data_IF_652267337845
#
_entry.id   IF_652267337845
#
_cell.length_a   1.000
_cell.length_b   1.000
_cell.length_c   1.000
_cell.angle_alpha   90.00
_cell.angle_beta   90.00
_cell.angle_gamma   90.00
#
_symmetry.space_group_name_H-M   'P 1'
#
loop_
_entity.id
_entity.type
_entity.pdbx_description
1 polymer ?
#
# COMPACT_ATOMS: atom_id res chain seq x y z
N UNK A 1 -26.14 11.57 -29.32
CA UNK A 1 -25.11 12.75 -28.95
C UNK A 1 -24.43 11.53 -27.21
N UNK A 2 -23.13 11.25 -27.92
CA UNK A 2 -22.67 10.48 -26.47
C UNK A 2 -21.84 11.12 -25.71
N UNK A 3 -22.27 12.17 -24.97
CA UNK A 3 -21.25 12.89 -23.71
C UNK A 3 -20.43 11.92 -23.03
N UNK A 4 -18.90 11.88 -23.07
CA UNK A 4 -17.72 11.20 -22.87
C UNK A 4 -17.50 11.02 -21.26
N UNK A 5 -17.83 10.07 -20.42
CA UNK A 5 -16.81 9.82 -19.40
C UNK A 5 -16.32 10.30 -18.51
N UNK A 6 -16.29 11.50 -17.78
CA UNK A 6 -15.12 11.82 -16.95
C UNK A 6 -15.10 10.99 -15.83
N UNK A 7 -14.60 9.42 -15.63
CA UNK A 7 -14.19 8.55 -14.99
C UNK A 7 -12.90 9.24 -14.01
N UNK A 8 -13.05 10.37 -13.15
CA UNK A 8 -11.48 9.97 -12.37
C UNK A 8 -12.02 9.12 -11.41
N UNK A 9 -10.94 8.69 -11.80
CA UNK A 9 -10.79 7.06 -11.15
C UNK A 9 -10.35 7.31 -9.26
N UNK A 10 -11.42 7.96 -8.53
CA UNK A 10 -11.03 7.91 -6.65
C UNK A 10 -9.79 6.62 -6.88
N UNK A 11 -8.95 7.40 -6.21
CA UNK A 11 -7.71 6.92 -5.59
C UNK A 11 -8.42 6.03 -4.48
N UNK A 12 -9.12 5.23 -4.56
CA UNK A 12 -9.76 4.44 -3.16
C UNK A 12 -8.83 3.94 -2.18
N UNK A 13 -9.21 4.52 -1.21
CA UNK A 13 -8.52 3.75 -0.10
C UNK A 13 -8.97 2.34 0.01
N UNK A 14 -7.54 1.43 -0.52
CA UNK A 14 -7.53 0.02 -0.44
C UNK A 14 -7.35 -0.57 0.92
N UNK A 15 -7.77 -1.81 1.33
CA UNK A 15 -6.83 -2.40 2.61
C UNK A 15 -6.67 -3.71 1.93
N UNK A 16 -6.77 -4.56 0.83
CA UNK A 16 -6.11 -5.16 0.34
C UNK A 16 -5.30 -5.25 -0.96
N UNK A 17 -4.40 -5.74 -1.33
CA UNK A 17 -3.45 -5.59 -2.56
C UNK A 17 -4.49 -6.65 -3.36
N UNK A 18 -4.35 -6.21 -4.69
CA UNK A 18 -5.06 -6.62 -5.95
C UNK A 18 -4.55 -7.32 -6.43
N UNK A 19 -2.85 -7.45 -6.32
CA UNK A 19 -2.11 -8.24 -7.43
C UNK A 19 -0.88 -8.99 -6.28
N UNK A 20 -0.21 -9.80 -7.20
CA UNK A 20 0.82 -10.13 -6.25
C UNK A 20 1.84 -9.05 -6.23
N UNK A 21 2.16 -8.19 -7.09
CA UNK A 21 3.00 -7.10 -6.84
C UNK A 21 3.10 -6.20 -5.67
N UNK A 22 1.25 -5.82 -5.60
CA UNK A 22 1.08 -4.96 -4.73
C UNK A 22 1.00 -5.23 -3.47
N UNK A 23 0.97 -6.66 -2.95
CA UNK A 23 1.16 -7.41 -2.00
C UNK A 23 2.04 -7.30 -1.80
N UNK A 24 3.66 -7.67 -2.81
CA UNK A 24 5.03 -7.54 -2.31
C UNK A 24 5.02 -5.71 -1.85
N UNK A 25 4.75 -4.88 -2.55
CA UNK A 25 5.44 -3.77 -2.20
C UNK A 25 4.67 -2.82 -1.33
N UNK A 26 3.06 -3.20 -1.08
CA UNK A 26 2.67 -2.59 0.45
C UNK A 26 3.49 -2.96 1.93
N UNK A 27 4.01 -4.73 1.18
CA UNK A 27 4.36 -5.42 2.48
C UNK A 27 5.92 -4.95 2.45
N UNK A 28 6.69 -4.39 1.62
CA UNK A 28 8.18 -3.78 1.85
C UNK A 28 7.89 -2.16 2.33
N UNK A 29 7.24 -2.01 1.97
CA UNK A 29 6.61 -0.36 2.44
C UNK A 29 6.39 -0.36 3.87
N UNK A 30 5.03 -0.92 4.78
CA UNK A 30 4.64 -1.59 5.85
C UNK A 30 6.20 -1.95 6.68
N UNK A 31 6.82 -2.77 6.03
CA UNK A 31 7.80 -3.57 6.88
C UNK A 31 8.95 -2.44 7.23
N UNK A 32 9.25 -1.51 6.46
CA UNK A 32 10.41 -0.21 6.80
C UNK A 32 9.11 0.82 7.80
N UNK A 33 8.08 0.98 7.75
CA UNK A 33 7.43 1.25 8.66
C UNK A 33 7.50 0.70 10.27
N UNK A 34 7.50 -0.45 9.98
CA UNK A 34 7.97 -1.48 11.51
C UNK A 34 8.86 -1.03 11.89
N UNK A 35 10.37 -0.85 11.01
CA UNK A 35 11.70 -1.00 11.02
C UNK A 35 11.81 0.30 12.02
N UNK A 36 11.62 1.72 11.24
CA UNK A 36 11.21 2.62 11.83
C UNK A 36 10.65 2.81 13.61
N UNK A 37 9.89 1.73 14.13
CA UNK A 37 9.48 1.98 15.11
C UNK A 37 7.77 1.85 14.96
N UNK A 38 7.17 1.64 14.01
CA UNK A 38 5.94 1.59 14.34
C UNK A 38 5.24 0.67 14.46
N UNK A 39 3.95 0.67 15.49
CA UNK A 39 3.73 -0.85 16.45
C UNK A 39 2.99 -1.58 15.33
N UNK A 40 3.15 -2.92 15.33
CA UNK A 40 2.32 -3.81 14.77
C UNK A 40 1.11 -4.06 15.42
N UNK A 41 -0.08 -4.00 14.18
CA UNK A 41 -1.20 -4.26 14.20
C UNK A 41 -1.65 -5.87 14.89
N UNK A 42 -1.19 -6.92 14.63
CA UNK A 42 -1.19 -8.28 14.95
C UNK A 42 -0.43 -8.49 16.17
N UNK A 43 -0.78 -9.69 16.84
CA UNK A 43 0.19 -10.20 17.83
C UNK A 43 1.54 -10.59 17.12
N UNK A 44 2.78 -9.93 18.06
CA UNK A 44 4.05 -10.42 17.56
C UNK A 44 4.81 -11.81 17.91
N UNK A 45 4.13 -12.77 16.75
CA UNK A 45 4.76 -14.10 17.40
C UNK A 45 6.08 -14.31 16.67
N UNK A 46 5.99 -13.18 16.00
CA UNK A 46 7.16 -13.84 14.69
C UNK A 46 8.55 -12.42 14.93
N UNK A 47 9.48 -13.01 15.00
CA UNK A 47 10.66 -11.75 14.92
C UNK A 47 11.23 -11.07 14.10
N UNK A 48 10.62 -11.94 12.62
CA UNK A 48 10.94 -11.06 11.67
C UNK A 48 9.78 -10.05 11.31
N UNK A 49 10.04 -8.71 10.82
CA UNK A 49 9.75 -7.55 10.43
C UNK A 49 8.83 -7.86 9.13
N UNK A 50 9.43 -7.86 8.00
CA UNK A 50 8.72 -8.81 6.99
C UNK A 50 7.69 -10.16 6.64
N UNK A 51 7.56 -10.57 7.74
CA UNK A 51 6.69 -11.69 8.46
C UNK A 51 5.59 -10.74 8.68
N UNK A 52 5.96 -10.09 9.80
CA UNK A 52 4.81 -9.55 10.51
C UNK A 52 4.36 -8.21 9.04
N UNK A 53 4.68 -7.81 8.42
CA UNK A 53 4.02 -6.69 7.65
C UNK A 53 3.27 -7.25 6.65
N UNK A 54 4.33 -8.67 5.86
CA UNK A 54 3.15 -9.70 4.94
C UNK A 54 1.82 -10.17 5.51
N UNK A 55 1.87 -10.23 6.87
CA UNK A 55 0.51 -11.11 7.43
C UNK A 55 -0.35 -9.52 7.92
N UNK A 56 0.12 -8.72 8.01
CA UNK A 56 -0.61 -7.77 8.49
C UNK A 56 -1.64 -6.89 7.13
N UNK A 57 -0.85 -7.25 6.12
CA UNK A 57 -0.99 -6.88 4.52
C UNK A 57 -2.01 -7.53 4.31
N UNK A 58 -2.01 -9.00 4.06
CA UNK A 58 -2.33 -9.84 3.72
C UNK A 58 -3.93 -10.33 4.80
N UNK A 59 -3.82 -9.73 6.25
CA UNK A 59 -5.01 -9.26 6.65
C UNK A 59 -5.80 -8.34 6.26
N UNK A 60 -5.50 -7.67 5.83
CA UNK A 60 -5.75 -6.09 5.44
C UNK A 60 -6.03 -4.78 6.23
N UNK A 61 -5.07 -5.23 7.39
CA UNK A 61 -4.99 -4.12 8.23
C UNK A 61 -4.44 -2.91 8.01
N UNK A 62 -3.57 -2.87 6.94
CA UNK A 62 -3.00 -2.23 6.23
C UNK A 62 -3.77 -1.09 5.33
N UNK A 63 -4.25 0.19 5.19
CA UNK A 63 -4.71 1.00 4.39
C UNK A 63 -4.03 1.73 3.68
N UNK A 64 -3.98 1.61 2.56
CA UNK A 64 -2.81 2.29 1.53
C UNK A 64 -3.94 2.65 -0.03
N UNK A 65 -3.19 3.68 -0.47
CA UNK A 65 -3.66 4.08 -1.67
C UNK A 65 -2.53 4.01 -2.60
N UNK A 66 -3.34 3.93 -3.88
CA UNK A 66 -2.42 3.81 -5.58
C UNK A 66 -2.36 4.62 -5.95
N UNK A 67 -1.13 5.33 -6.41
CA UNK A 67 -0.56 6.82 -6.79
C UNK A 67 -0.75 6.64 -8.07
N UNK A 68 -1.27 6.41 -9.20
CA UNK A 68 -2.13 6.09 -10.46
C UNK A 68 -0.26 7.16 -11.04
N UNK A 69 0.13 6.53 -11.83
CA UNK A 69 1.55 7.46 -12.52
C UNK A 69 1.04 8.61 -13.21
N UNK A 70 0.13 9.59 -12.88
CA UNK A 70 -0.20 10.85 -13.55
C UNK A 70 -0.01 11.72 -12.79
N UNK A 71 1.53 12.23 -12.46
CA UNK A 71 1.97 13.64 -11.99
C UNK A 71 3.50 12.94 -11.79
N UNK A 72 4.54 12.55 -12.54
CA UNK A 72 5.52 12.93 -12.61
C UNK A 72 6.14 13.98 -12.84
N UNK A 73 5.85 15.08 -11.25
CA UNK A 73 6.89 16.14 -11.75
C UNK A 73 7.87 15.86 -11.06
N UNK A 74 9.13 16.26 -12.13
CA UNK A 74 10.59 16.53 -11.86
C UNK A 74 10.52 16.97 -10.84
N UNK A 75 11.75 16.99 -10.08
CA UNK A 75 12.34 18.02 -9.10
C UNK A 75 13.11 18.86 -10.23
N UNK A 76 12.87 20.06 -10.27
CA UNK A 76 13.79 21.12 -10.56
C UNK A 76 15.72 20.51 -10.05
N UNK A 77 16.75 20.56 -10.55
CA UNK A 77 17.61 20.87 -10.55
C UNK A 77 18.43 21.57 -9.47
#
# INVERSE_FOLDING_TARGET
MKMLSAGGEMAGITNKPGNKFQLITVSALRCKQLIDGAKPKIEITAKKWATIAREEVRRGLIKFTMRSDKEGEQSPE
#
